data_IF_981044773723
#
_entry.id   IF_981044773723
#
_cell.length_a   1.000
_cell.length_b   1.000
_cell.length_c   1.000
_cell.angle_alpha   90.00
_cell.angle_beta   90.00
_cell.angle_gamma   90.00
#
_symmetry.space_group_name_H-M   'P 1'
#
loop_
_entity.id
_entity.type
_entity.pdbx_description
1 polymer ?
#
# COMPACT_ATOMS: atom_id res chain seq x y z
N UNK A 1 -5.79 -9.99 -24.97
CA UNK A 1 -5.33 -11.17 -23.78
C UNK A 1 -5.57 -10.52 -22.43
N UNK A 2 -5.79 -11.42 -21.44
CA UNK A 2 -6.15 -11.16 -19.72
C UNK A 2 -4.97 -10.71 -19.58
N UNK A 3 -3.68 -11.11 -19.62
CA UNK A 3 -2.70 -11.19 -18.92
C UNK A 3 -2.30 -9.24 -19.57
N UNK A 4 -2.61 -9.20 -20.81
CA UNK A 4 -2.12 -7.79 -21.24
C UNK A 4 -3.22 -7.01 -20.42
N UNK A 5 -3.80 -6.93 -20.44
CA UNK A 5 -4.61 -6.47 -19.64
C UNK A 5 -4.41 -5.88 -18.07
N UNK A 6 -4.10 -7.21 -17.18
CA UNK A 6 -3.82 -7.10 -16.12
C UNK A 6 -2.18 -6.25 -15.49
N UNK A 7 -1.44 -6.61 -16.77
CA UNK A 7 0.20 -6.29 -16.95
C UNK A 7 0.12 -4.72 -17.41
N UNK A 8 -0.51 -4.11 -18.19
CA UNK A 8 -1.45 -2.83 -18.51
C UNK A 8 -1.46 -1.66 -16.98
N UNK A 9 -2.29 -2.24 -16.68
CA UNK A 9 -2.94 -2.13 -14.82
C UNK A 9 -2.61 -1.66 -13.55
N UNK A 10 -1.25 -2.57 -13.94
CA UNK A 10 0.03 -2.49 -12.55
C UNK A 10 1.13 -1.11 -13.14
N UNK A 11 1.11 -1.41 -14.97
CA UNK A 11 2.22 -0.17 -15.29
C UNK A 11 1.07 1.50 -15.20
N UNK A 12 0.29 1.30 -15.26
CA UNK A 12 -0.64 2.40 -15.22
C UNK A 12 -0.77 2.60 -13.53
N UNK A 13 -0.25 1.82 -12.23
CA UNK A 13 -0.33 2.11 -11.08
C UNK A 13 0.70 3.04 -10.53
N UNK A 14 2.04 2.45 -11.12
CA UNK A 14 3.63 2.78 -10.42
C UNK A 14 3.64 4.30 -11.08
N UNK A 15 3.45 5.02 -12.03
CA UNK A 15 3.54 6.48 -11.77
C UNK A 15 3.01 7.09 -10.91
N UNK A 16 1.93 6.67 -10.14
CA UNK A 16 0.89 7.82 -9.39
C UNK A 16 1.59 7.79 -8.00
N UNK A 17 1.65 8.86 -7.52
CA UNK A 17 1.95 8.71 -6.28
C UNK A 17 0.98 9.10 -5.36
N UNK A 18 -0.32 8.07 -5.64
CA UNK A 18 -1.76 7.98 -4.81
C UNK A 18 -1.50 6.63 -3.71
N UNK A 19 -1.92 7.60 -2.24
CA UNK A 19 -1.65 6.15 -1.37
C UNK A 19 -3.03 5.42 -1.43
N UNK A 20 -3.47 4.12 -0.17
CA UNK A 20 -3.91 3.38 -0.48
C UNK A 20 -5.86 4.14 -0.37
N UNK A 21 -5.53 5.34 0.39
CA UNK A 21 -6.89 6.00 0.57
C UNK A 21 -7.94 6.38 -0.66
N UNK A 22 -6.29 7.31 -1.60
CA UNK A 22 -6.71 7.90 -2.68
C UNK A 22 -7.29 7.16 -3.84
N UNK A 23 -6.68 6.15 -4.12
CA UNK A 23 -6.50 4.77 -5.14
C UNK A 23 -8.00 4.47 -5.27
N UNK A 24 -8.89 3.79 -4.36
CA UNK A 24 -10.54 3.79 -4.09
C UNK A 24 -10.92 4.20 -5.06
N UNK A 25 -11.53 5.40 -4.82
CA UNK A 25 -12.21 6.70 -5.37
C UNK A 25 -12.00 6.49 -6.76
N UNK A 26 -10.44 6.47 -7.66
CA UNK A 26 -10.28 6.43 -8.46
C UNK A 26 -10.33 4.73 -9.23
N UNK A 27 -10.16 4.06 -8.18
CA UNK A 27 -11.03 2.53 -9.04
C UNK A 27 -12.35 2.59 -9.34
N UNK A 28 -12.80 3.18 -8.55
CA UNK A 28 -14.58 2.97 -8.81
C UNK A 28 -15.25 3.88 -10.07
N UNK A 29 -14.06 4.94 -10.40
CA UNK A 29 -14.26 5.87 -12.02
C UNK A 29 -13.62 4.82 -12.77
N UNK A 30 -12.75 4.16 -13.11
CA UNK A 30 -11.81 3.52 -13.80
C UNK A 30 -13.29 2.03 -14.08
N UNK A 31 -13.88 1.47 -13.10
CA UNK A 31 -14.84 0.70 -13.43
C UNK A 31 -16.19 1.19 -13.66
N UNK A 32 -16.57 2.13 -13.03
CA UNK A 32 -17.81 2.84 -14.21
C UNK A 32 -17.64 3.13 -15.57
N UNK A 33 -16.27 3.90 -15.72
CA UNK A 33 -15.68 3.76 -17.40
C UNK A 33 -15.60 2.25 -18.02
N UNK A 34 -15.98 1.45 -17.62
CA UNK A 34 -16.11 -0.25 -18.67
C UNK A 34 -14.08 -0.82 -18.50
N UNK A 35 -13.35 0.03 -17.47
CA UNK A 35 -12.56 -0.90 -17.30
C UNK A 35 -12.67 -2.50 -17.25
N UNK A 36 -11.66 -3.66 -17.27
CA UNK A 36 -11.95 -4.92 -17.46
C UNK A 36 -11.20 -4.98 -15.54
N UNK A 37 -12.09 -5.83 -14.96
CA UNK A 37 -11.99 -6.20 -13.99
C UNK A 37 -10.23 -6.34 -13.71
N UNK A 38 -9.91 -7.17 -14.12
CA UNK A 38 -8.36 -7.62 -13.82
C UNK A 38 -7.51 -6.48 -13.84
N UNK A 39 -7.84 -5.63 -14.90
CA UNK A 39 -7.00 -4.22 -15.12
C UNK A 39 -7.15 -3.46 -14.13
N UNK A 40 -8.46 -3.09 -13.42
CA UNK A 40 -9.07 -2.65 -12.30
C UNK A 40 -8.33 -2.81 -11.06
N UNK A 41 -8.22 -4.29 -10.63
CA UNK A 41 -7.82 -4.52 -9.68
C UNK A 41 -5.92 -4.79 -9.43
N UNK A 42 -4.93 -4.80 -10.72
CA UNK A 42 -4.17 -4.71 -10.97
C UNK A 42 -3.52 -3.79 -10.38
N UNK A 43 -4.66 -2.53 -10.74
CA UNK A 43 -3.94 -1.29 -10.52
C UNK A 43 -4.38 -0.49 -9.15
N UNK A 44 -5.04 -1.45 -8.53
CA UNK A 44 -5.75 -0.91 -7.12
C UNK A 44 -4.60 -1.60 -5.94
N UNK A 45 -3.94 -2.81 -6.14
CA UNK A 45 -2.68 -3.02 -5.14
C UNK A 45 -1.79 -2.49 -6.13
N UNK A 46 -1.25 -2.49 -7.32
CA UNK A 46 -0.38 -1.89 -7.61
C UNK A 46 0.37 -0.40 -6.99
N UNK A 47 -0.39 0.10 -6.99
CA UNK A 47 -0.84 1.76 -7.32
C UNK A 47 -0.17 1.75 -5.67
N UNK A 48 -0.62 1.58 -4.69
CA UNK A 48 0.17 1.81 -3.41
C UNK A 48 1.65 1.25 -2.70
N UNK A 49 1.43 0.12 -3.40
CA UNK A 49 3.00 -1.04 -3.32
C UNK A 49 4.21 -1.05 -3.95
N UNK A 50 3.90 -0.38 -5.59
CA UNK A 50 4.89 0.11 -6.29
C UNK A 50 5.08 1.50 -6.57
N UNK A 51 4.84 2.55 -5.67
CA UNK A 51 4.66 3.65 -5.46
C UNK A 51 6.24 4.19 -6.05
N UNK A 52 6.37 5.44 -5.83
CA UNK A 52 7.61 5.92 -6.01
C UNK A 52 7.76 6.43 -4.46
N UNK A 53 6.80 6.79 -3.60
CA UNK A 53 6.63 6.84 -2.04
C UNK A 53 7.53 5.69 -1.58
N UNK A 54 6.61 4.66 -1.70
CA UNK A 54 6.70 2.84 -1.29
C UNK A 54 8.49 2.74 -1.29
N UNK A 55 9.35 3.31 -2.79
CA UNK A 55 10.64 3.08 -3.08
C UNK A 55 11.13 3.93 -2.32
N UNK A 56 11.16 5.20 -2.11
CA UNK A 56 11.86 6.27 -1.40
C UNK A 56 11.84 6.04 -0.53
N UNK A 57 10.83 5.27 0.36
CA UNK A 57 11.33 5.26 1.82
C UNK A 57 11.44 3.97 2.27
N UNK A 58 11.16 2.97 1.69
CA UNK A 58 11.84 1.05 1.86
C UNK A 58 13.11 1.22 1.75
N UNK A 59 14.26 2.40 0.73
CA UNK A 59 15.51 1.86 0.53
C UNK A 59 16.02 2.43 1.80
N UNK A 60 16.25 3.22 2.30
CA UNK A 60 16.42 3.57 3.77
C UNK A 60 16.38 2.95 5.01
N UNK A 61 14.95 2.38 4.91
CA UNK A 61 14.57 1.77 6.44
C UNK A 61 14.72 0.42 5.81
N UNK A 62 14.66 -0.25 5.07
CA UNK A 62 14.70 -1.99 4.92
C UNK A 62 16.02 -2.35 3.97
N UNK A 63 16.58 -1.59 3.22
CA UNK A 63 17.79 -1.21 2.41
C UNK A 63 17.29 -2.13 0.96
N UNK A 64 18.58 -2.23 0.38
CA UNK A 64 18.32 -2.34 -0.73
C UNK A 64 17.60 -4.06 -1.58
N UNK A 65 18.09 -5.01 -0.45
CA UNK A 65 17.74 -6.26 -1.00
C UNK A 65 16.44 -6.55 -0.29
N UNK A 66 15.65 -5.75 0.63
CA UNK A 66 14.72 -6.13 0.93
C UNK A 66 13.59 -5.29 -0.14
N UNK A 67 13.88 -4.03 -0.32
CA UNK A 67 13.07 -3.03 -1.35
C UNK A 67 13.01 -3.89 -2.44
N UNK A 68 13.36 -5.00 -3.25
CA UNK A 68 14.00 -5.62 -4.09
C UNK A 68 12.84 -6.47 -4.28
N UNK A 69 13.10 -7.82 -2.69
CA UNK A 69 11.96 -8.57 -2.52
C UNK A 69 10.84 -7.83 -2.61
N UNK A 70 10.40 -7.09 -1.83
CA UNK A 70 9.07 -6.16 -2.06
C UNK A 70 8.69 -5.64 -3.16
N UNK A 71 9.19 -4.98 -3.93
CA UNK A 71 9.05 -4.83 -5.69
C UNK A 71 8.77 -6.22 -6.66
N UNK A 72 9.20 -6.90 -6.32
CA UNK A 72 8.87 -8.22 -7.19
C UNK A 72 7.84 -8.73 -6.70
N UNK A 73 7.25 -8.89 -5.24
CA UNK A 73 6.23 -9.43 -4.50
C UNK A 73 5.38 -8.82 -4.82
N UNK A 74 5.12 -7.56 -4.80
CA UNK A 74 3.99 -6.47 -4.80
C UNK A 74 3.61 -6.87 -5.98
N UNK A 75 4.88 -6.77 -7.75
CA UNK A 75 4.18 -7.56 -8.86
C UNK A 75 3.65 -8.68 -9.24
N UNK A 76 4.19 -9.71 -8.18
CA UNK A 76 3.35 -11.32 -8.38
C UNK A 76 1.94 -11.09 -7.83
N UNK A 77 2.12 -10.94 -6.59
CA UNK A 77 0.83 -10.96 -6.16
C UNK A 77 -0.44 -9.55 -6.17
N UNK A 78 -0.02 -8.44 -7.35
CA UNK A 78 -1.05 -7.56 -7.92
C UNK A 78 -1.58 -8.41 -9.52
N UNK A 79 -0.11 -9.58 -9.70
CA UNK A 79 -0.71 -10.02 -11.24
C UNK A 79 -1.45 -11.29 -10.88
N UNK A 80 -1.40 -11.75 -9.86
CA UNK A 80 -1.72 -13.50 -9.13
C UNK A 80 -2.82 -13.40 -8.86
N UNK A 81 -3.45 -12.27 -7.98
CA UNK A 81 -4.88 -11.85 -7.43
C UNK A 81 -5.49 -10.97 -8.49
N UNK A 82 -5.55 -10.35 -9.36
CA UNK A 82 -6.13 -9.88 -10.61
C UNK A 82 -6.38 -11.31 -11.28
N UNK A 83 -5.65 -12.11 -11.85
CA UNK A 83 -5.58 -13.34 -12.61
C UNK A 83 -6.78 -14.01 -11.98
N UNK A 84 -6.30 -14.39 -10.83
CA UNK A 84 -7.43 -16.16 -10.23
C UNK A 84 -8.51 -14.90 -10.19
N UNK A 85 -8.75 -13.17 -9.99
CA UNK A 85 -10.47 -12.94 -10.07
C UNK A 85 -10.55 -12.40 -10.95
N UNK A 86 -10.04 -12.23 -12.36
CA UNK A 86 -10.48 -11.95 -13.79
C UNK A 86 -11.21 -13.58 -14.10
N UNK A 87 -10.52 -15.08 -13.61
CA UNK A 87 -10.88 -15.71 -14.19
C UNK A 87 -12.08 -16.23 -13.00
N UNK A 88 -12.37 -16.18 -11.95
CA UNK A 88 -13.11 -17.09 -10.91
C UNK A 88 -14.08 -16.06 -10.30
N UNK A 89 -13.85 -15.27 -9.93
CA UNK A 89 -14.78 -14.09 -9.54
C UNK A 89 -16.20 -14.23 -10.84
N UNK A 90 -16.97 -13.96 -10.11
CA UNK A 90 -18.67 -14.03 -10.55
C UNK A 90 -18.63 -12.31 -10.95
N UNK A 91 -18.50 -12.61 -13.17
CA UNK A 91 -19.09 -11.38 -13.65
C UNK A 91 -20.28 -10.61 -13.30
N UNK A 92 -20.85 -10.33 -11.77
CA UNK A 92 -21.75 -9.24 -11.52
C UNK A 92 -21.39 -8.10 -11.50
N UNK A 93 -21.38 -7.23 -12.79
CA UNK A 93 -21.38 -5.96 -12.97
C UNK A 93 -22.80 -6.01 -14.51
N UNK A 94 -24.03 -5.44 -14.00
CA UNK A 94 -25.22 -5.52 -14.92
C UNK A 94 -24.73 -4.80 -15.92
N UNK A 95 -24.56 -5.19 -17.34
CA UNK A 95 -24.18 -4.58 -18.45
C UNK A 95 -23.35 -4.66 -19.27
N UNK A 96 -22.03 -5.57 -20.04
CA UNK A 96 -20.75 -5.55 -20.38
C UNK A 96 -21.59 -7.23 -20.99
N UNK A 97 -21.88 -7.24 -22.65
CA UNK A 97 -21.52 -7.90 -22.92
C UNK A 97 -20.48 -8.97 -23.50
N UNK A 98 -20.17 -10.18 -23.74
CA UNK A 98 -18.80 -10.63 -24.20
C UNK A 98 -18.91 -10.22 -25.69
N UNK A 99 -18.28 -8.99 -26.48
CA UNK A 99 -18.17 -9.13 -27.72
C UNK A 99 -16.74 -9.00 -27.37
N UNK A 100 -15.46 -9.93 -28.28
CA UNK A 100 -13.90 -9.90 -27.80
C UNK A 100 -13.52 -8.84 -29.19
N UNK A 101 -14.29 -8.30 -30.06
CA UNK A 101 -14.13 -6.88 -31.12
C UNK A 101 -14.11 -5.39 -30.39
N UNK A 102 -15.27 -5.35 -29.47
CA UNK A 102 -15.75 -3.89 -29.24
C UNK A 102 -15.07 -2.74 -27.95
N UNK A 103 -14.07 -3.68 -27.20
CA UNK A 103 -13.41 -2.53 -26.20
C UNK A 103 -12.16 -2.22 -26.33
N UNK A 104 -11.79 -1.98 -27.64
CA UNK A 104 -10.34 -0.83 -27.88
C UNK A 104 -10.95 0.27 -28.04
N UNK A 105 -11.80 0.79 -27.04
CA UNK A 105 -11.93 2.00 -26.56
C UNK A 105 -10.20 2.40 -25.98
N UNK A 106 -9.75 3.34 -26.84
CA UNK A 106 -8.42 3.64 -26.23
C UNK A 106 -8.84 4.52 -24.76
N UNK A 107 -8.36 3.48 -23.64
CA UNK A 107 -8.36 4.93 -22.58
C UNK A 107 -7.80 6.11 -22.82
N UNK A 108 -8.18 7.27 -23.84
CA UNK A 108 -7.59 8.05 -24.43
C UNK A 108 -7.28 8.93 -22.78
N UNK A 109 -6.61 8.57 -21.77
CA UNK A 109 -6.11 9.62 -21.30
C UNK A 109 -5.94 10.41 -22.21
N UNK A 110 -6.46 11.53 -21.88
CA UNK A 110 -6.12 13.32 -22.60
C UNK A 110 -4.88 13.46 -21.68
N UNK A 111 -3.83 13.61 -22.61
CA UNK A 111 -2.88 13.26 -22.42
C UNK A 111 -1.96 14.60 -21.54
N UNK A 112 -2.06 14.59 -20.59
CA UNK A 112 -1.74 15.91 -19.95
C UNK A 112 -0.63 16.36 -20.03
N UNK A 113 -0.08 16.45 -21.20
CA UNK A 113 1.46 16.69 -21.28
C UNK A 113 1.60 18.20 -20.38
N UNK A 114 1.65 18.03 -18.58
CA UNK A 114 1.77 18.98 -18.10
C UNK A 114 2.99 19.24 -18.13
N UNK A 115 3.15 20.58 -19.12
CA UNK A 115 3.88 21.69 -18.58
C UNK A 115 4.31 22.12 -17.19
N UNK A 116 4.64 21.42 -16.45
CA UNK A 116 4.82 21.46 -15.23
C UNK A 116 6.08 22.34 -15.20
N UNK A 117 5.59 23.96 -15.37
CA UNK A 117 7.10 24.87 -14.24
C UNK A 117 7.66 24.21 -13.58
N UNK A 118 8.93 24.17 -12.83
CA UNK A 118 9.71 23.71 -11.76
C UNK A 118 9.31 24.10 -10.85
N UNK A 119 8.83 25.92 -10.85
CA UNK A 119 7.88 26.12 -9.38
C UNK A 119 7.19 25.48 -9.15
N UNK A 120 5.79 24.95 -9.70
CA UNK A 120 4.68 24.09 -9.33
C UNK A 120 5.26 22.79 -9.24
N UNK A 121 6.59 21.98 -10.06
CA UNK A 121 6.57 20.94 -9.55
C UNK A 121 7.21 20.96 -8.06
N UNK A 122 8.10 21.90 -7.63
CA UNK A 122 8.75 21.94 -6.44
C UNK A 122 7.40 22.32 -5.42
N UNK A 123 6.34 23.09 -5.60
CA UNK A 123 5.57 23.58 -4.40
C UNK A 123 4.49 22.12 -4.39
N UNK A 124 4.16 21.37 -5.74
CA UNK A 124 3.39 20.18 -5.43
C UNK A 124 4.23 18.87 -4.73
N UNK A 125 5.41 18.95 -4.57
CA UNK A 125 6.79 18.07 -4.37
C UNK A 125 6.82 18.00 -2.78
N UNK A 126 6.78 18.95 -2.25
CA UNK A 126 7.41 20.07 -1.29
C UNK A 126 5.83 19.86 -0.06
N UNK A 127 5.07 20.44 -0.67
CA UNK A 127 3.92 20.98 0.21
C UNK A 127 2.84 19.87 0.24
N UNK A 128 2.39 19.43 -1.24
CA UNK A 128 0.85 17.95 -0.82
C UNK A 128 1.66 16.99 -0.17
N UNK A 129 2.71 16.82 -0.90
CA UNK A 129 3.26 15.35 -0.89
C UNK A 129 3.74 15.43 1.09
N UNK A 130 4.72 15.95 1.89
CA UNK A 130 4.76 15.90 2.97
C UNK A 130 3.40 16.35 3.63
N UNK A 131 2.75 17.09 3.35
CA UNK A 131 1.59 17.99 4.40
C UNK A 131 0.81 16.39 4.43
N UNK A 132 0.19 15.64 3.29
CA UNK A 132 -0.09 14.17 3.19
C UNK A 132 0.38 12.93 3.87
N UNK A 133 1.69 12.71 4.03
CA UNK A 133 2.44 11.67 4.08
C UNK A 133 3.04 11.67 5.65
N UNK A 134 3.14 13.11 5.67
CA UNK A 134 3.42 13.59 7.60
C UNK A 134 3.27 12.70 8.37
N UNK A 135 1.55 13.00 8.54
CA UNK A 135 0.86 12.41 9.58
C UNK A 135 0.93 10.97 10.19
N UNK A 136 0.95 10.46 8.69
CA UNK A 136 0.89 9.40 8.77
C UNK A 136 2.06 7.84 8.97
N UNK A 137 3.10 8.74 8.71
CA UNK A 137 4.49 8.41 9.13
C UNK A 137 4.55 8.65 10.94
N UNK A 138 4.48 9.72 10.74
CA UNK A 138 4.53 9.89 12.62
C UNK A 138 3.74 9.01 12.95
N UNK A 139 2.22 8.70 12.60
CA UNK A 139 1.21 7.51 13.26
C UNK A 139 2.07 6.10 12.86
N UNK A 140 2.95 5.48 12.06
CA UNK A 140 3.75 4.34 11.67
C UNK A 140 4.47 4.75 12.64
N UNK A 141 5.56 5.89 13.52
CA UNK A 141 6.63 6.16 13.73
C UNK A 141 6.66 5.14 15.54
N UNK A 142 5.42 6.28 15.64
CA UNK A 142 4.24 5.95 17.32
C UNK A 142 3.90 4.58 17.58
N UNK A 143 3.38 4.43 16.08
CA UNK A 143 2.77 2.91 16.22
C UNK A 143 4.21 1.56 16.39
N UNK A 144 5.10 2.05 15.97
CA UNK A 144 6.19 1.09 15.95
C UNK A 144 7.00 1.04 17.08
N UNK A 145 7.10 2.87 17.75
CA UNK A 145 7.92 2.73 19.01
C UNK A 145 7.16 1.89 20.02
N UNK A 146 5.77 1.97 19.78
CA UNK A 146 4.61 1.32 21.15
C UNK A 146 4.84 -0.42 21.01
N UNK A 147 4.85 -0.64 19.49
CA UNK A 147 5.16 -2.21 19.28
C UNK A 147 5.84 -2.88 19.63
N UNK A 148 7.45 -1.91 19.62
CA UNK A 148 8.82 -2.81 19.75
C UNK A 148 8.66 -3.42 21.18
N UNK A 149 8.13 -2.57 22.28
CA UNK A 149 8.55 -3.35 23.67
C UNK A 149 7.67 -5.13 23.45
N UNK A 150 6.55 -4.93 22.88
CA UNK A 150 5.85 -6.21 22.21
C UNK A 150 6.21 -7.36 21.56
N UNK A 151 7.01 -6.75 20.66
CA UNK A 151 8.10 -7.27 19.65
C UNK A 151 9.23 -7.96 20.36
N UNK A 152 9.69 -7.37 21.56
CA UNK A 152 10.94 -8.15 21.75
C UNK A 152 10.41 -8.92 23.06
N UNK A 153 9.29 -9.34 23.39
CA UNK A 153 9.09 -9.99 24.41
C UNK A 153 8.52 -11.70 23.66
N UNK A 154 8.56 -11.53 21.96
CA UNK A 154 8.53 -12.67 20.94
C UNK A 154 9.76 -13.80 21.22
N UNK A 155 10.10 -14.75 21.25
CA UNK A 155 11.58 -15.42 20.36
C UNK A 155 11.64 -15.61 19.14
N UNK A 156 11.66 -14.84 18.22
CA UNK A 156 10.32 -14.91 16.55
C UNK A 156 11.45 -16.14 16.17
N UNK A 157 12.79 -16.60 16.69
CA UNK A 157 14.02 -17.04 16.10
C UNK A 157 13.66 -18.58 16.51
N UNK A 158 12.79 -18.66 17.69
CA UNK A 158 12.04 -20.24 17.91
C UNK A 158 10.80 -20.47 17.33
N UNK A 159 10.11 -19.00 16.46
CA UNK A 159 9.01 -19.58 15.65
C UNK A 159 8.64 -20.50 14.46
N UNK A 160 8.11 -20.77 14.42
CA UNK A 160 7.98 -21.94 12.84
C UNK A 160 7.76 -20.40 11.87
N UNK A 161 8.56 -20.21 10.60
CA UNK A 161 8.37 -19.62 9.59
C UNK A 161 7.12 -18.98 8.94
N UNK A 162 6.36 -20.56 8.80
CA UNK A 162 4.97 -20.41 8.07
C UNK A 162 3.81 -20.02 9.37
N UNK A 163 4.46 -20.21 10.94
CA UNK A 163 3.59 -19.59 11.34
C UNK A 163 3.65 -17.66 11.52
N UNK A 164 5.26 -17.59 11.27
CA UNK A 164 5.51 -16.12 11.73
C UNK A 164 4.44 -15.21 10.41
N UNK A 165 5.20 -16.22 9.22
CA UNK A 165 4.28 -15.24 8.18
C UNK A 165 3.30 -15.56 7.80
N UNK A 166 2.15 -16.23 8.59
CA UNK A 166 0.78 -16.09 8.44
C UNK A 166 0.12 -15.26 9.47
N UNK A 167 1.12 -15.33 10.43
CA UNK A 167 0.29 -14.24 11.78
C UNK A 167 0.55 -12.88 11.50
N UNK A 168 1.89 -12.49 10.90
CA UNK A 168 1.70 -11.18 10.30
C UNK A 168 1.22 -10.22 8.91
N UNK A 169 0.90 -11.92 8.15
CA UNK A 169 -0.76 -11.17 6.90
C UNK A 169 -1.73 -11.10 7.55
N UNK A 170 -2.25 -12.17 8.99
CA UNK A 170 -3.28 -11.47 9.35
C UNK A 170 -3.10 -10.20 10.07
N UNK A 171 -2.10 -10.23 10.73
CA UNK A 171 -1.71 -8.86 11.84
C UNK A 171 -1.77 -7.51 10.81
N UNK A 172 -2.04 -7.46 9.62
CA UNK A 172 -1.57 -6.56 8.08
C UNK A 172 -3.08 -5.97 8.22
N UNK A 173 -3.98 -6.46 8.53
CA UNK A 173 -5.44 -6.74 7.67
C UNK A 173 -5.87 -5.62 8.56
N UNK A 174 -5.86 -5.83 10.00
CA UNK A 174 -7.12 -4.55 11.14
C UNK A 174 -5.72 -3.43 11.07
N UNK A 175 -4.49 -3.72 10.73
CA UNK A 175 -3.68 -2.16 10.32
C UNK A 175 -4.23 -1.25 9.26
N UNK A 176 -4.75 -0.40 9.59
CA UNK A 176 -5.50 0.42 8.38
C UNK A 176 -4.07 1.62 8.40
N UNK A 177 -3.39 0.99 7.68
CA UNK A 177 -1.85 1.76 7.52
C UNK A 177 -1.59 2.02 5.85
N UNK A 178 -1.36 2.74 5.59
CA UNK A 178 -0.74 2.81 3.86
C UNK A 178 0.53 2.07 3.74
N UNK A 179 0.76 1.95 2.80
CA UNK A 179 2.22 0.93 2.07
C UNK A 179 3.75 2.10 3.25
N UNK A 180 3.60 3.51 2.81
CA UNK A 180 4.03 4.21 3.44
C UNK A 180 4.39 4.10 5.37
N UNK A 181 3.12 4.40 5.70
CA UNK A 181 3.01 4.74 7.18
C UNK A 181 3.68 2.74 8.08
N UNK A 182 3.30 2.28 6.96
CA UNK A 182 3.96 0.64 7.36
C UNK A 182 5.20 0.04 7.07
N UNK A 183 5.95 0.81 6.34
CA UNK A 183 7.01 0.57 6.07
C UNK A 183 8.67 0.65 7.47
N UNK A 184 8.40 1.87 8.21
CA UNK A 184 8.98 1.92 9.54
C UNK A 184 9.21 0.84 10.67
N UNK A 185 7.45 0.39 10.48
CA UNK A 185 6.75 -0.68 11.39
C UNK A 185 7.56 -1.86 10.64
N UNK A 186 7.61 -2.29 9.65
CA UNK A 186 8.80 -3.45 9.27
C UNK A 186 9.78 -3.07 9.56
N UNK A 187 10.61 -1.80 9.55
CA UNK A 187 11.71 -1.95 9.50
C UNK A 187 11.73 -2.51 11.27
N UNK A 188 11.44 -1.72 11.98
CA UNK A 188 11.28 -2.03 13.52
C UNK A 188 10.99 -3.80 13.34
N UNK A 189 9.93 -4.37 12.64
CA UNK A 189 9.96 -5.88 13.18
C UNK A 189 11.18 -6.66 12.48
N UNK A 190 12.04 -5.84 11.79
CA UNK A 190 12.78 -6.89 11.16
C UNK A 190 14.07 -6.63 12.53
N UNK A 191 14.46 -5.26 12.69
CA UNK A 191 15.06 -5.19 13.74
C UNK A 191 14.92 -6.10 14.91
N UNK A 192 13.81 -6.12 15.19
CA UNK A 192 13.04 -7.09 16.10
C UNK A 192 13.49 -8.61 15.96
N UNK A 193 13.91 -9.04 15.01
CA UNK A 193 14.49 -9.89 14.28
C UNK A 193 13.45 -10.89 14.19
N UNK A 194 12.16 -10.07 13.64
CA UNK A 194 10.73 -10.88 12.71
C UNK A 194 11.53 -11.49 11.48
N UNK A 195 11.36 -12.31 10.96
CA UNK A 195 11.61 -13.11 9.44
C UNK A 195 10.94 -12.50 8.18
N UNK A 196 12.16 -11.85 7.30
CA UNK A 196 12.31 -10.83 6.15
C UNK A 196 10.99 -11.71 5.79
N UNK A 197 10.53 -12.29 5.14
CA UNK A 197 9.50 -12.61 3.91
C UNK A 197 7.60 -12.62 5.16
N UNK A 198 8.20 -12.79 6.45
CA UNK A 198 6.60 -12.71 7.54
C UNK A 198 6.59 -10.81 7.60
N UNK A 199 7.77 -9.74 7.57
CA UNK A 199 7.95 -8.59 7.59
C UNK A 199 7.00 -8.06 5.97
N UNK A 200 7.58 -8.93 5.06
CA UNK A 200 7.45 -8.57 3.70
C UNK A 200 5.44 -8.53 3.34
N UNK A 201 5.22 -9.78 4.09
CA UNK A 201 4.04 -10.23 3.90
C UNK A 201 2.69 -9.51 4.67
N UNK A 202 3.18 -8.69 6.08
CA UNK A 202 2.53 -7.58 6.35
C UNK A 202 2.39 -6.07 5.94
N UNK A 203 3.67 -5.89 5.13
CA UNK A 203 3.32 -4.85 4.37
C UNK A 203 2.87 -4.54 3.16
N UNK A 204 3.11 -5.80 2.40
CA UNK A 204 1.62 -5.75 1.43
C UNK A 204 0.14 -6.37 1.57
N UNK A 205 0.39 -7.09 2.58
CA UNK A 205 -1.50 -7.29 2.95
C UNK A 205 -2.20 -6.21 3.40
N UNK A 206 -1.56 -5.12 4.75
CA UNK A 206 -2.29 -3.89 5.42
C UNK A 206 -2.85 -3.21 3.93
N UNK A 207 -2.17 -2.32 2.84
CA UNK A 207 -2.48 -1.50 2.15
C UNK A 207 -3.36 -1.88 1.20
N UNK A 208 -3.33 -3.40 0.90
CA UNK A 208 -4.19 -3.93 -0.08
C UNK A 208 -5.34 -4.48 0.27
N UNK A 209 -5.29 -4.81 2.00
CA UNK A 209 -6.74 -5.67 2.15
C UNK A 209 -7.64 -4.56 3.29
N UNK A 210 -7.30 -3.58 2.73
CA UNK A 210 -8.12 -2.05 3.62
C UNK A 210 -9.57 -1.97 4.32
N UNK A 211 -10.19 -1.90 5.03
CA UNK A 211 -11.55 -1.72 4.92
C UNK A 211 -12.29 -1.58 4.12
N UNK A 212 -12.04 -0.32 3.27
CA UNK A 212 -12.42 1.00 2.45
C UNK A 212 -12.37 -0.10 0.80
N UNK A 213 -10.68 -0.86 0.61
CA UNK A 213 -11.05 -1.47 -0.19
C UNK A 213 -11.71 -2.64 -0.66
N UNK A 214 -12.08 -3.58 0.39
CA UNK A 214 -13.11 -4.28 0.40
C UNK A 214 -14.56 -4.00 0.79
N UNK A 215 -14.58 -2.86 1.22
CA UNK A 215 -15.96 -2.39 1.22
C UNK A 215 -16.48 -1.50 -0.41
N UNK A 216 -15.42 -1.17 -1.52
CA UNK A 216 -15.92 -0.57 -2.97
C UNK A 216 -16.12 -2.25 -3.47
N UNK A 217 -14.95 -3.20 -3.21
CA UNK A 217 -14.85 -4.28 -3.79
C UNK A 217 -16.42 -5.10 -4.01
N UNK A 218 -16.72 -5.04 -2.47
CA UNK A 218 -18.00 -5.84 -2.23
C UNK A 218 -19.30 -5.29 -2.76
N UNK A 219 -18.74 -4.00 -3.31
CA UNK A 219 -20.06 -2.91 -3.78
C UNK A 219 -20.27 -3.34 -5.28
N UNK A 220 -19.04 -3.36 -5.86
CA UNK A 220 -19.01 -2.84 -7.27
C UNK A 220 -19.00 -4.48 -7.73
N UNK A 221 -18.46 -5.76 -7.12
CA UNK A 221 -18.23 -6.84 -7.88
C UNK A 221 -18.94 -7.66 -6.74
N UNK A 222 -19.51 -7.77 -5.89
CA UNK A 222 -20.41 -8.43 -4.98
C UNK A 222 -19.31 -9.16 -4.10
N UNK A 223 -20.01 -9.76 -2.87
CA UNK A 223 -19.34 -10.34 -1.73
C UNK A 223 -18.86 -11.49 -2.24
N UNK A 224 -19.05 -11.94 -2.71
CA UNK A 224 -18.45 -13.65 -3.30
C UNK A 224 -16.91 -13.10 -3.93
N UNK A 225 -16.53 -12.26 -5.12
CA UNK A 225 -15.33 -11.47 -5.39
C UNK A 225 -14.73 -10.81 -3.91
N UNK A 226 -14.77 -10.40 -3.05
CA UNK A 226 -14.31 -9.77 -2.16
C UNK A 226 -14.10 -11.03 -1.40
N UNK A 227 -14.43 -12.25 -0.83
CA UNK A 227 -14.00 -13.36 0.03
C UNK A 227 -12.83 -13.75 -1.10
N UNK A 228 -12.91 -13.75 -2.27
CA UNK A 228 -12.07 -14.55 -3.27
C UNK A 228 -10.79 -13.54 -3.26
N UNK A 229 -11.00 -12.27 -3.29
CA UNK A 229 -9.80 -11.11 -3.19
C UNK A 229 -9.06 -11.69 -2.04
N UNK A 230 -9.47 -11.59 -0.79
CA UNK A 230 -9.12 -11.63 0.72
C UNK A 230 -8.19 -13.12 0.49
N UNK A 231 -8.71 -14.14 0.38
CA UNK A 231 -8.34 -15.61 0.45
C UNK A 231 -7.80 -15.71 -0.63
N UNK A 232 -7.26 -15.16 -1.52
CA UNK A 232 -6.37 -15.09 -2.66
C UNK A 232 -4.81 -14.31 -2.50
N UNK A 233 -5.45 -13.18 -1.91
CA UNK A 233 -3.93 -11.77 -1.54
C UNK A 233 -3.59 -12.67 -0.15
N UNK A 234 -4.28 -14.06 0.83
CA UNK A 234 -3.71 -14.11 2.24
C UNK A 234 -2.91 -15.23 1.48
N UNK A 235 -3.20 -16.30 0.81
CA UNK A 235 -2.43 -17.29 0.32
C UNK A 235 -1.32 -17.02 -0.76
N UNK A 236 -1.52 -15.98 -1.40
CA UNK A 236 -0.61 -15.52 -2.10
C UNK A 236 0.60 -14.88 -1.27
N UNK A 237 0.20 -14.03 -0.37
CA UNK A 237 1.37 -13.32 0.60
C UNK A 237 1.77 -14.30 1.53
N UNK A 238 1.10 -15.37 1.88
CA UNK A 238 1.65 -16.37 3.06
C UNK A 238 2.72 -17.40 2.10
N UNK A 239 2.07 -17.50 0.64
CA UNK A 239 3.22 -18.45 -0.16
C UNK A 239 4.71 -17.73 -0.74
N UNK A 240 4.45 -16.77 -0.79
CA UNK A 240 5.58 -15.87 -1.58
C UNK A 240 6.20 -15.48 -0.06
N UNK A 241 6.07 -15.10 0.79
CA UNK A 241 6.54 -14.69 2.03
C UNK A 241 7.21 -15.86 2.67
N UNK A 242 6.67 -16.82 2.36
CA UNK A 242 7.84 -18.47 2.68
C UNK A 242 8.65 -18.49 1.62
N UNK A 243 8.51 -18.31 0.59
CA UNK A 243 9.77 -17.93 -0.57
C UNK A 243 10.54 -17.21 -0.30
N UNK A 244 10.28 -16.20 0.14
CA UNK A 244 11.01 -15.43 0.87
C UNK A 244 12.09 -14.83 2.03
N UNK A 245 11.74 -15.95 2.54
CA UNK A 245 12.30 -16.56 4.37
C UNK A 245 13.29 -17.77 3.66
N UNK A 246 13.20 -18.30 2.58
CA UNK A 246 14.03 -19.28 2.35
C UNK A 246 15.07 -18.69 1.33
N UNK A 247 14.62 -17.64 0.34
CA UNK A 247 15.34 -16.91 -0.34
C UNK A 247 16.87 -15.63 0.66
N UNK A 248 16.08 -15.14 1.71
CA UNK A 248 16.54 -14.72 2.11
C UNK A 248 16.99 -14.83 3.47
N UNK A 249 17.05 -15.77 4.57
CA UNK A 249 17.40 -15.82 5.75
C UNK A 249 17.63 -15.00 6.30
N UNK A 250 17.53 -14.89 7.99
CA UNK A 250 17.75 -13.62 8.70
C UNK A 250 18.85 -13.23 8.54
N UNK A 251 19.59 -14.14 8.81
CA UNK A 251 21.41 -13.78 8.73
C UNK A 251 22.03 -13.19 7.41
N UNK A 252 21.12 -13.18 6.19
CA UNK A 252 21.30 -12.60 5.29
C UNK A 252 21.48 -11.24 5.15
N UNK A 253 20.54 -10.76 5.95
CA UNK A 253 19.78 -9.27 6.06
C UNK A 253 20.93 -8.39 7.20
N UNK A 254 22.12 -7.40 6.77
CA UNK A 254 22.74 -6.74 8.08
C UNK A 254 21.87 -6.12 8.96
N UNK A 255 21.44 -6.46 9.80
CA UNK A 255 20.76 -6.35 10.83
C UNK A 255 21.18 -4.87 11.90
N UNK A 256 22.17 -4.77 11.97
CA UNK A 256 23.20 -4.28 12.57
C UNK A 256 23.86 -2.65 11.60
N UNK A 257 22.96 -2.50 10.83
CA UNK A 257 23.41 -1.14 9.90
C UNK A 257 21.86 0.25 10.36
N UNK A 258 20.91 -0.68 10.66
CA UNK A 258 19.66 0.78 10.55
C UNK A 258 19.90 1.43 11.64
N UNK A 259 20.18 0.95 12.65
CA UNK A 259 20.54 1.56 13.92
C UNK A 259 21.83 1.89 14.87
N UNK A 260 23.17 0.69 14.31
CA UNK A 260 24.16 0.66 15.04
C UNK A 260 25.87 1.21 14.18
N UNK A 261 25.60 2.01 13.19
CA UNK A 261 26.91 2.84 12.76
C UNK A 261 26.51 3.91 13.07
N UNK A 262 27.75 3.97 14.30
CA UNK A 262 28.79 4.97 15.05
C UNK A 262 29.02 5.92 13.56
N UNK A 263 28.92 5.64 12.49
CA UNK A 263 29.25 6.51 11.72
C UNK A 263 28.15 7.14 10.58
N UNK A 264 27.67 8.14 11.74
CA UNK A 264 26.76 8.90 11.28
C UNK A 264 27.65 10.06 10.48
N UNK A 265 27.66 9.77 9.76
CA UNK A 265 27.65 10.78 8.15
C UNK A 265 26.90 11.92 8.22
N UNK A 266 28.01 13.44 8.02
CA UNK A 266 27.39 14.79 8.23
C UNK A 266 25.97 14.71 7.42
N UNK A 267 25.99 14.00 6.47
CA UNK A 267 24.53 13.94 5.54
C UNK A 267 23.28 13.27 5.73
N UNK A 268 24.05 12.21 6.94
CA UNK A 268 22.02 12.09 7.62
C UNK A 268 21.85 12.81 8.62
N UNK A 269 22.62 13.46 9.58
CA UNK A 269 22.20 14.72 10.19
C UNK A 269 21.58 15.86 9.65
N UNK A 270 22.43 16.06 8.58
CA UNK A 270 21.45 17.16 7.70
C UNK A 270 20.35 16.85 6.70
N UNK A 271 20.12 15.35 6.39
CA UNK A 271 18.65 15.16 5.58
C UNK A 271 17.93 14.75 6.80
N UNK A 272 18.06 14.54 8.38
CA UNK A 272 17.19 14.53 9.41
C UNK A 272 16.76 15.59 9.81
N UNK A 273 17.68 16.74 9.44
CA UNK A 273 17.63 18.01 10.19
C UNK A 273 16.71 18.80 8.56
N UNK A 274 16.66 18.76 7.79
CA UNK A 274 16.26 18.75 6.58
C UNK A 274 14.68 18.09 6.83
N UNK A 275 14.64 16.98 6.66
CA UNK A 275 13.29 16.42 6.87
C UNK A 275 12.47 16.78 8.24
N UNK A 276 13.16 17.03 9.57
CA UNK A 276 12.95 17.38 10.62
C UNK A 276 11.84 18.73 10.43
N UNK A 277 12.94 19.94 9.86
CA UNK A 277 12.78 21.51 9.75
C UNK A 277 11.45 21.17 8.25
N UNK A 278 10.79 20.17 7.45
CA UNK A 278 10.34 20.27 6.35
C UNK A 278 8.69 19.84 7.36
N UNK A 279 9.24 18.86 8.09
CA UNK A 279 8.42 18.32 9.37
C UNK A 279 7.75 19.16 10.29
N UNK A 280 8.68 19.96 11.02
CA UNK A 280 8.20 21.48 11.53
C UNK A 280 7.52 22.31 11.11
N UNK A 281 7.71 22.85 9.76
CA UNK A 281 6.99 23.70 8.96
C UNK A 281 5.63 23.10 8.06
N UNK A 282 5.58 21.68 7.91
CA UNK A 282 4.42 21.19 8.08
C UNK A 282 3.28 21.28 9.17
N UNK A 283 3.45 20.73 10.22
CA UNK A 283 3.37 20.91 11.77
C UNK A 283 2.75 22.05 12.03
N UNK A 284 3.47 23.70 11.55
CA UNK A 284 3.03 24.62 11.97
C UNK A 284 2.09 25.19 10.46
N UNK A 285 2.24 25.07 9.72
CA UNK A 285 1.06 25.12 8.48
C UNK A 285 -0.32 24.38 8.97
N UNK A 286 -0.11 23.10 9.40
CA UNK A 286 -1.48 22.59 9.30
C UNK A 286 -2.11 22.72 10.87
N UNK A 287 -1.30 23.02 11.31
CA UNK A 287 -1.66 22.74 12.88
C UNK A 287 -2.24 21.50 13.74
N UNK A 288 -1.05 21.46 14.90
CA UNK A 288 -1.52 19.80 15.51
C UNK A 288 -2.83 19.53 15.66
N UNK A 289 -3.83 20.42 15.68
CA UNK A 289 -5.36 20.08 15.64
C UNK A 289 -5.69 19.35 14.58
N UNK A 290 -5.31 20.12 13.05
CA UNK A 290 -5.92 19.65 11.88
C UNK A 290 -5.10 18.33 11.64
N UNK A 291 -4.23 18.16 12.12
CA UNK A 291 -3.11 16.51 11.56
C UNK A 291 -3.39 15.79 12.24
N UNK A 292 -4.24 16.10 13.55
CA UNK A 292 -5.03 14.72 14.46
C UNK A 292 -6.24 14.70 14.06
N UNK A 293 -6.68 15.63 13.18
CA UNK A 293 -8.03 15.47 12.80
C UNK A 293 -8.07 14.66 11.88
N UNK A 294 -7.07 14.93 10.76
CA UNK A 294 -6.66 14.15 9.17
C UNK A 294 -6.53 12.80 9.45
N UNK A 295 -5.96 12.29 10.75
CA UNK A 295 -6.16 10.71 11.37
C UNK A 295 -7.33 10.68 11.96
N UNK A 296 -8.60 10.92 12.31
CA UNK A 296 -9.70 11.25 13.13
C UNK A 296 -10.88 11.21 11.88
N UNK A 297 -10.57 12.00 11.29
CA UNK A 297 -11.72 11.88 10.00
C UNK A 297 -11.79 10.70 8.91
N UNK A 298 -10.92 9.80 8.85
CA UNK A 298 -10.99 7.92 8.48
C UNK A 298 -11.37 7.26 9.76
N UNK A 299 -11.76 7.56 10.70
CA UNK A 299 -12.67 6.69 11.54
C UNK A 299 -14.35 7.33 11.68
N UNK A 300 -14.69 8.23 11.09
CA UNK A 300 -15.82 8.99 11.11
C UNK A 300 -16.72 9.03 9.60
N UNK A 301 -15.98 8.52 8.95
CA UNK A 301 -16.68 8.12 7.54
C UNK A 301 -17.42 7.23 7.47
N UNK A 302 -17.36 6.19 8.64
CA UNK A 302 -18.45 5.31 8.35
C UNK A 302 -19.35 5.22 8.87
N UNK A 303 -19.92 6.42 9.73
CA UNK A 303 -21.01 6.21 10.51
C UNK A 303 -21.91 7.80 10.35
N UNK A 304 -22.16 7.97 9.11
CA UNK A 304 -22.96 9.18 8.66
C UNK A 304 -23.85 9.01 7.29
N UNK A 305 -25.02 8.80 7.57
CA UNK A 305 -26.00 9.53 6.26
C UNK A 305 -26.24 8.23 5.39
N UNK A 306 -27.07 7.19 5.59
CA UNK A 306 -27.99 6.20 5.30
C UNK A 306 -29.33 7.63 5.86
N UNK A 307 -29.70 8.52 4.92
CA UNK A 307 -30.91 9.21 5.34
C UNK A 307 -31.58 9.53 3.96
N UNK A 308 -32.60 8.73 3.81
CA UNK A 308 -33.58 8.90 2.73
C UNK A 308 -34.85 10.22 3.28
N UNK A 309 -34.73 11.25 2.07
CA UNK A 309 -35.94 11.98 1.53
C UNK A 309 -36.30 12.00 0.36
N UNK A 310 -37.41 10.77 0.21
CA UNK A 310 -38.42 11.48 -1.10
C UNK A 310 -39.30 12.46 -0.48
N UNK A 311 -39.25 13.05 -1.33
CA UNK A 311 -40.28 14.09 -2.36
C UNK A 311 -40.34 14.59 -3.17
N UNK A 312 -40.90 14.11 -4.45
CA UNK A 312 -42.03 14.26 -4.25
C UNK A 312 -42.50 15.76 -4.96
N UNK A 313 -41.81 16.48 -5.89
CA UNK A 313 -43.16 17.30 -6.71
C UNK A 313 -42.83 17.66 -7.92
#
# INVERSE_FOLDING_TARGET
NRSNQISRGILFGLPLPICSCGVVPLYQTLVKKGVPMGAGIAFLIATPELGLDAVLISYPLLGGAMLVARLITAFIIAFGVAWILDRFAVKTVPGHSNDPLNHLAPVSVANPKPKMKFSKFWHTLNYELIDEIGPWLIFGILLAAAAQPLLDLVQWATFPDWAAVLLMTLFGFPIYVCATGATPLGAVMLAAGVAPGAVLAFLITGPASNITTLGVLSRLHGRRTMWLFLITIILLTWVIGMLVNWVMPTELLPTSTIFTEDNTTWYQWVAGGILGILFLASLFRIGPRAMVQTLLSVADDDDDHGHGHGHGH
#
